data_IF_414348154570
#
_entry.id   IF_414348154570
#
_cell.length_a   1.000
_cell.length_b   1.000
_cell.length_c   1.000
_cell.angle_alpha   90.00
_cell.angle_beta   90.00
_cell.angle_gamma   90.00
#
_symmetry.space_group_name_H-M   'P 1'
#
loop_
_entity.id
_entity.type
_entity.pdbx_description
1 polymer ?
#
# COMPACT_ATOMS: atom_id res chain seq x y z
N UNK A 1 -11.28 6.73 28.69
CA UNK A 1 -10.16 7.27 27.50
C UNK A 1 -9.57 5.82 27.24
N UNK A 2 -9.56 5.64 25.86
CA UNK A 2 -9.43 4.43 25.27
C UNK A 2 -7.79 4.40 26.06
N UNK A 3 -7.46 2.53 26.04
CA UNK A 3 -5.97 2.22 26.15
C UNK A 3 -5.28 1.83 25.31
N UNK A 4 -4.35 2.64 25.05
CA UNK A 4 -3.47 3.01 23.66
C UNK A 4 -2.16 1.72 23.64
N UNK A 5 -1.90 0.94 22.79
CA UNK A 5 -0.97 -0.05 22.59
C UNK A 5 0.31 0.79 23.32
N UNK A 6 0.81 0.34 24.59
CA UNK A 6 2.63 0.80 24.63
C UNK A 6 3.16 0.02 24.91
N UNK A 7 4.62 -0.36 24.14
CA UNK A 7 5.43 -1.41 24.31
C UNK A 7 6.27 -0.61 25.08
N UNK A 8 7.38 -1.57 26.34
CA UNK A 8 7.93 -1.32 27.03
C UNK A 8 9.68 -1.25 26.10
N UNK A 9 10.77 -0.54 26.90
CA UNK A 9 11.86 -0.90 26.10
C UNK A 9 11.90 -1.95 25.32
N UNK A 10 12.81 -2.65 24.51
CA UNK A 10 12.96 -3.87 23.82
C UNK A 10 11.67 -4.98 23.86
N UNK A 11 10.69 -4.03 24.06
CA UNK A 11 9.47 -4.80 23.70
C UNK A 11 9.21 -4.85 22.38
N UNK A 12 9.03 -6.15 21.34
CA UNK A 12 8.72 -6.83 20.18
C UNK A 12 6.83 -6.42 20.19
N UNK A 13 6.35 -6.04 18.85
CA UNK A 13 5.29 -6.60 18.72
C UNK A 13 5.06 -6.87 17.33
N UNK A 14 4.74 -8.14 16.98
CA UNK A 14 4.69 -8.64 15.84
C UNK A 14 3.02 -8.29 15.00
N UNK A 15 3.23 -8.13 13.78
CA UNK A 15 1.80 -7.77 12.96
C UNK A 15 1.71 -8.46 11.93
N UNK A 16 0.45 -8.92 11.76
CA UNK A 16 -0.19 -10.04 11.40
C UNK A 16 -0.57 -10.06 10.02
N UNK A 17 -0.78 -10.51 8.90
CA UNK A 17 -1.21 -10.24 8.03
C UNK A 17 -0.79 -10.36 6.51
N UNK A 18 1.13 -10.63 6.74
CA UNK A 18 1.82 -10.56 5.83
C UNK A 18 2.58 -12.14 5.59
N UNK A 19 3.18 -12.34 5.19
CA UNK A 19 3.87 -13.75 5.06
C UNK A 19 4.20 -14.48 6.38
N UNK A 20 4.13 -15.59 6.32
CA UNK A 20 4.19 -15.92 7.99
C UNK A 20 5.99 -16.23 8.28
N UNK A 21 6.52 -16.02 7.35
CA UNK A 21 8.42 -16.33 7.90
C UNK A 21 8.37 -14.85 6.69
N UNK A 22 7.84 -13.82 6.75
CA UNK A 22 7.58 -12.20 6.93
C UNK A 22 6.95 -11.26 7.55
N UNK A 23 6.66 -11.61 8.59
CA UNK A 23 5.66 -10.81 9.48
C UNK A 23 6.45 -9.51 9.32
N UNK A 24 6.47 -8.31 9.86
CA UNK A 24 7.01 -7.08 10.38
C UNK A 24 6.56 -6.84 11.73
N UNK A 25 7.96 -6.67 12.39
CA UNK A 25 8.03 -5.96 13.39
C UNK A 25 7.78 -4.56 14.21
N UNK A 26 7.49 -4.06 15.06
CA UNK A 26 7.42 -2.77 16.10
C UNK A 26 8.32 -3.22 17.25
N UNK A 27 9.41 -2.78 16.65
CA UNK A 27 10.21 -2.63 18.45
C UNK A 27 9.95 -0.93 19.48
N UNK A 28 9.58 -1.17 20.80
CA UNK A 28 10.60 -0.04 21.19
C UNK A 28 11.94 -0.06 21.72
N UNK A 29 12.76 1.42 20.99
CA UNK A 29 13.79 1.21 21.50
C UNK A 29 14.39 1.84 22.71
N UNK A 30 15.28 1.83 23.68
CA UNK A 30 15.45 2.34 24.42
C UNK A 30 15.62 3.71 24.97
N UNK A 31 15.71 4.64 24.08
CA UNK A 31 15.46 5.77 23.65
C UNK A 31 14.55 6.30 23.64
N UNK A 32 13.25 5.55 23.55
CA UNK A 32 11.79 5.46 23.20
C UNK A 32 11.19 5.78 21.86
N UNK A 33 12.23 5.65 20.72
CA UNK A 33 11.84 5.60 19.03
C UNK A 33 10.98 4.02 19.06
N UNK A 34 10.73 3.63 18.15
CA UNK A 34 9.97 2.88 17.51
C UNK A 34 11.26 2.87 15.95
N UNK A 35 11.48 1.35 16.42
CA UNK A 35 11.64 0.47 14.77
C UNK A 35 10.39 -0.31 14.42
N UNK A 36 10.36 -0.28 13.28
CA UNK A 36 9.49 -0.68 12.23
C UNK A 36 10.53 -1.78 11.01
N UNK A 37 10.34 -2.65 11.27
CA UNK A 37 11.42 -4.03 10.64
C UNK A 37 10.76 -4.95 10.01
N UNK A 38 10.78 -4.92 8.72
CA UNK A 38 10.48 -5.77 7.74
C UNK A 38 11.58 -7.05 7.36
N UNK A 39 10.87 -8.52 7.31
CA UNK A 39 12.29 -9.68 6.68
C UNK A 39 12.29 -9.45 5.26
N UNK A 40 11.37 -9.06 4.05
CA UNK A 40 12.10 -8.39 3.43
C UNK A 40 10.96 -7.15 2.58
N UNK A 41 11.42 -6.35 2.10
CA UNK A 41 11.14 -5.96 1.18
C UNK A 41 11.13 -5.52 -0.36
N UNK A 42 10.28 -5.96 -1.25
CA UNK A 42 8.83 -5.52 -0.98
C UNK A 42 8.36 -6.73 0.25
N UNK A 43 7.42 -6.36 1.30
CA UNK A 43 6.87 -7.77 1.53
C UNK A 43 5.78 -8.72 0.80
N UNK A 44 5.38 -9.62 1.30
CA UNK A 44 4.47 -10.51 0.62
C UNK A 44 3.48 -10.69 1.78
N UNK A 45 2.05 -11.18 1.35
CA UNK A 45 0.92 -11.49 2.23
C UNK A 45 1.15 -13.31 1.92
N UNK A 46 1.59 -13.69 1.03
CA UNK A 46 1.17 -14.89 0.67
C UNK A 46 0.28 -15.16 -0.48
N UNK A 47 0.00 -14.16 -0.71
CA UNK A 47 -1.53 -13.96 -2.24
C UNK A 47 -1.02 -13.20 -2.95
N UNK A 48 -0.13 -13.91 -4.29
CA UNK A 48 0.55 -13.53 -5.64
C UNK A 48 -1.15 -12.75 -6.06
N UNK A 49 -0.75 -11.55 -6.05
CA UNK A 49 -1.66 -10.75 -6.99
C UNK A 49 -0.64 -10.18 -7.88
N UNK A 50 -1.21 -10.40 -9.43
CA UNK A 50 -0.05 -10.14 -10.32
C UNK A 50 -0.55 -8.41 -10.38
N UNK A 51 -1.22 -7.58 -9.93
CA UNK A 51 -1.88 -6.44 -10.17
C UNK A 51 -0.99 -5.48 -9.16
N UNK A 52 -0.36 -5.40 -7.62
CA UNK A 52 -0.38 -4.80 -6.81
C UNK A 52 0.49 -3.60 -7.34
N UNK A 53 0.28 -2.81 -6.96
CA UNK A 53 0.90 -1.29 -6.86
C UNK A 53 1.98 -1.25 -6.15
N UNK A 54 3.50 -2.14 -6.17
CA UNK A 54 4.36 -2.08 -5.82
C UNK A 54 5.37 -0.95 -5.96
N UNK A 55 5.06 0.19 -6.46
CA UNK A 55 5.42 1.51 -6.32
C UNK A 55 5.32 2.21 -5.23
N UNK A 56 4.26 2.01 -4.50
CA UNK A 56 4.27 2.59 -3.01
C UNK A 56 5.34 2.38 -2.04
N UNK A 57 6.16 0.91 -2.44
CA UNK A 57 7.32 0.91 -1.49
C UNK A 57 8.62 1.70 -1.72
N UNK A 58 8.55 2.12 -2.91
CA UNK A 58 9.81 3.24 -3.06
C UNK A 58 9.79 4.45 -2.42
N UNK A 59 8.80 4.57 -1.87
CA UNK A 59 8.57 6.17 -1.22
C UNK A 59 7.90 5.88 0.18
N UNK A 60 7.85 4.70 0.60
CA UNK A 60 7.37 3.90 1.73
C UNK A 60 7.16 4.79 3.20
N UNK A 61 8.25 5.24 3.47
CA UNK A 61 8.99 6.31 4.48
C UNK A 61 8.09 7.01 4.28
N UNK A 62 7.78 7.65 3.53
CA UNK A 62 6.59 9.12 2.91
C UNK A 62 5.57 8.66 2.85
N UNK A 63 4.67 7.69 2.27
CA UNK A 63 3.32 6.79 3.19
C UNK A 63 3.13 6.61 4.55
N UNK A 64 4.48 6.31 5.34
CA UNK A 64 3.66 5.93 6.73
C UNK A 64 4.25 7.42 7.36
N UNK A 65 4.91 8.08 6.93
CA UNK A 65 4.86 9.56 7.78
C UNK A 65 3.91 10.06 7.73
N UNK A 66 2.77 10.36 6.58
CA UNK A 66 1.82 10.75 6.70
C UNK A 66 0.38 10.05 7.47
N UNK A 67 0.28 9.00 7.66
CA UNK A 67 -0.40 8.03 7.98
C UNK A 67 -0.32 8.33 9.65
N UNK A 68 1.01 8.45 9.99
CA UNK A 68 0.94 8.74 11.26
C UNK A 68 1.16 10.21 12.00
N UNK A 69 1.52 10.86 10.92
CA UNK A 69 1.56 12.03 11.32
C UNK A 69 3.01 12.38 11.97
N UNK A 70 4.35 12.19 12.05
CA UNK A 70 5.12 12.01 12.55
C UNK A 70 6.19 11.48 11.36
N UNK A 71 7.26 12.29 11.68
CA UNK A 71 8.69 11.86 10.78
C UNK A 71 8.52 9.81 11.02
N UNK A 72 9.45 9.64 10.29
CA UNK A 72 9.59 8.08 9.60
C UNK A 72 10.98 8.01 8.93
N UNK A 73 11.97 7.33 9.48
CA UNK A 73 13.15 7.95 8.86
C UNK A 73 13.61 6.67 8.12
N UNK A 74 12.96 6.26 6.88
CA UNK A 74 13.71 4.75 6.35
C UNK A 74 15.89 4.72 6.10
N UNK A 75 15.96 4.69 7.25
CA UNK A 75 17.29 3.67 7.15
C UNK A 75 17.83 2.73 6.34
N UNK A 76 17.35 1.46 6.55
CA UNK A 76 17.88 0.78 5.20
C UNK A 76 17.04 -0.41 4.89
N UNK A 77 16.73 -1.12 3.71
CA UNK A 77 15.53 -1.34 2.98
C UNK A 77 14.81 -2.25 3.37
N UNK A 78 14.95 -2.65 4.50
CA UNK A 78 14.10 -3.41 5.74
C UNK A 78 13.79 -2.79 7.08
N UNK A 79 14.55 -1.34 6.95
CA UNK A 79 14.78 -0.80 8.32
C UNK A 79 13.79 0.04 8.26
N UNK A 80 13.07 0.58 9.12
CA UNK A 80 11.95 2.24 9.40
C UNK A 80 12.39 2.81 10.75
N UNK A 81 12.78 4.08 11.09
CA UNK A 81 13.09 3.98 12.71
C UNK A 81 11.85 5.45 12.78
N UNK A 82 11.24 5.45 13.33
CA UNK A 82 9.79 6.32 13.76
C UNK A 82 10.54 7.07 15.15
N UNK A 83 11.79 8.38 15.09
CA UNK A 83 12.38 8.77 16.31
C UNK A 83 11.13 9.77 17.11
N UNK A 84 10.53 10.59 17.04
CA UNK A 84 9.36 10.69 17.96
C UNK A 84 8.34 10.47 17.99
N UNK A 85 7.88 9.43 18.19
CA UNK A 85 6.39 8.72 18.14
C UNK A 85 5.61 9.57 18.92
N UNK A 86 4.41 9.52 18.24
CA UNK A 86 3.45 9.78 19.45
C UNK A 86 2.96 8.89 19.98
N UNK A 87 1.57 9.01 21.35
CA UNK A 87 1.07 7.94 22.55
C UNK A 87 0.39 7.14 20.97
N UNK A 88 0.15 7.55 20.11
CA UNK A 88 -1.15 6.34 19.61
C UNK A 88 -0.36 5.93 18.00
N UNK A 89 0.98 6.32 17.72
CA UNK A 89 1.65 5.85 16.71
C UNK A 89 1.94 4.22 16.93
N UNK A 90 1.75 3.52 17.68
CA UNK A 90 1.62 2.01 17.25
C UNK A 90 0.28 1.62 17.34
N UNK A 91 -0.63 2.12 17.61
CA UNK A 91 -2.29 1.56 17.26
C UNK A 91 -2.59 1.72 15.75
N UNK A 92 -1.76 3.19 15.44
CA UNK A 92 -1.89 3.54 14.04
C UNK A 92 -1.18 2.72 13.28
N UNK A 93 0.15 2.48 13.78
CA UNK A 93 0.80 1.55 12.81
C UNK A 93 0.31 0.05 12.33
N UNK A 94 -0.07 -0.18 13.99
CA UNK A 94 -0.36 -1.42 13.69
C UNK A 94 -1.92 -1.92 12.54
N UNK A 95 -2.72 -0.83 13.24
CA UNK A 95 -3.44 -1.05 12.38
C UNK A 95 -4.05 -0.66 10.85
N UNK A 96 -2.97 0.09 10.28
CA UNK A 96 -2.20 0.55 9.13
C UNK A 96 -2.10 -1.03 8.31
N UNK A 97 -1.05 -1.43 8.79
CA UNK A 97 -0.31 -2.61 8.36
C UNK A 97 -1.16 -3.84 8.56
N UNK A 98 -2.25 -4.05 9.41
CA UNK A 98 -3.08 -5.22 9.18
C UNK A 98 -4.26 -4.82 8.59
N UNK A 99 -4.66 -3.71 7.70
CA UNK A 99 -5.63 -3.66 7.08
C UNK A 99 -4.59 -2.66 5.21
N UNK A 100 -3.40 -3.07 5.15
CA UNK A 100 -2.52 -3.00 4.38
C UNK A 100 -2.94 -3.42 2.80
N UNK A 101 -2.96 -5.01 2.47
CA UNK A 101 -3.26 -5.37 1.95
C UNK A 101 -4.37 -5.44 1.00
N UNK A 102 -5.40 -5.16 1.71
CA UNK A 102 -6.82 -4.66 1.40
C UNK A 102 -7.08 -3.33 1.21
N UNK A 103 -6.01 -2.42 1.28
CA UNK A 103 -6.77 -1.11 1.09
C UNK A 103 -6.05 -0.76 -1.01
N UNK A 104 -4.57 -1.42 -0.84
CA UNK A 104 -3.94 -1.97 -2.30
C UNK A 104 -4.81 -2.69 -2.90
N UNK A 105 -5.65 -3.54 -2.51
CA UNK A 105 -6.45 -3.87 -3.50
C UNK A 105 -7.53 -3.54 -3.85
N UNK A 106 -8.40 -2.39 -2.71
CA UNK A 106 -9.50 -1.67 -3.04
C UNK A 106 -8.96 -0.16 -3.76
N UNK A 107 -8.16 -0.25 -3.64
CA UNK A 107 -7.31 0.92 -4.45
C UNK A 107 -7.74 0.67 -6.19
N UNK A 108 -7.26 -0.62 -6.64
CA UNK A 108 -7.75 -1.36 -7.86
C UNK A 108 -8.75 -0.97 -8.45
N UNK A 109 -9.51 -1.35 -7.82
CA UNK A 109 -11.39 -0.82 -8.21
C UNK A 109 -11.62 0.63 -8.93
N UNK A 110 -11.01 1.39 -8.28
CA UNK A 110 -11.15 2.89 -8.21
C UNK A 110 -10.31 3.72 -9.91
N UNK A 111 -8.87 2.65 -9.87
CA UNK A 111 -8.54 2.94 -10.82
C UNK A 111 -8.92 2.72 -12.43
N UNK A 112 -9.57 2.40 -13.06
CA UNK A 112 -10.50 1.42 -14.03
C UNK A 112 -11.66 2.72 -14.22
N UNK A 113 -10.87 3.41 -15.40
CA UNK A 113 -12.00 4.55 -16.20
C UNK A 113 -12.92 3.78 -17.04
N UNK A 114 -13.66 4.14 -17.00
CA UNK A 114 -15.08 3.35 -17.87
C UNK A 114 -14.90 2.84 -19.22
N UNK A 115 -15.27 2.21 -19.82
CA UNK A 115 -15.32 1.51 -21.10
C UNK A 115 -16.27 2.51 -21.93
N UNK A 116 -15.03 3.20 -22.68
CA UNK A 116 -15.70 4.04 -23.38
C UNK A 116 -16.37 2.85 -24.80
N UNK A 117 -17.50 2.89 -24.91
CA UNK A 117 -18.55 2.57 -25.79
C UNK A 117 -18.27 3.54 -26.75
N UNK A 118 -17.48 3.36 -27.79
CA UNK A 118 -17.71 4.49 -28.96
C UNK A 118 -18.99 3.78 -29.85
N UNK A 119 -20.07 4.74 -29.29
CA UNK A 119 -20.97 4.38 -30.33
C UNK A 119 -20.82 5.65 -31.33
N UNK A 120 -19.69 5.31 -32.84
CA UNK A 120 -20.33 5.63 -34.04
C UNK A 120 -19.66 5.14 -35.08
N UNK A 121 -21.38 4.17 -35.40
CA UNK A 121 -20.73 3.67 -36.89
C UNK A 121 -21.56 4.11 -37.39
N UNK A 122 -21.48 5.28 -38.88
CA UNK A 122 -22.07 5.55 -39.38
C UNK A 122 -22.90 4.13 -40.88
N UNK A 123 -24.07 4.23 -41.01
CA UNK A 123 -24.90 3.42 -42.19
C UNK A 123 -24.03 3.75 -43.28
N UNK A 124 -23.03 2.77 -43.95
CA UNK A 124 -22.65 3.00 -45.29
C UNK A 124 -24.04 2.55 -46.09
N UNK A 125 -24.90 3.58 -46.60
CA UNK A 125 -25.78 3.55 -47.86
C UNK A 125 -25.82 4.57 -49.30
N UNK A 126 -24.43 3.89 -50.07
CA UNK A 126 -24.64 4.60 -51.12
C UNK A 126 -24.55 3.86 -52.12
N UNK A 127 -25.35 2.94 -52.30
CA UNK A 127 -25.21 2.40 -54.32
C UNK A 127 -25.96 3.40 -54.85
N UNK A 128 -25.46 3.53 -56.16
CA UNK A 128 -24.94 2.36 -57.37
C UNK A 128 -24.05 3.14 -58.02
N UNK A 129 -23.07 1.92 -58.83
CA UNK A 129 -22.17 2.51 -59.99
C UNK A 129 -23.20 2.02 -61.30
N UNK A 130 -23.10 2.96 -61.96
CA UNK A 130 -22.73 1.87 -63.33
C UNK A 130 -22.85 3.34 -64.43
N UNK A 131 -21.48 3.76 -64.95
CA UNK A 131 -21.03 5.05 -66.20
C UNK A 131 -20.28 3.83 -66.96
N UNK A 132 -21.23 3.01 -67.97
CA UNK A 132 -20.43 2.72 -68.90
C UNK A 132 -20.84 3.06 -70.49
N UNK A 133 -19.95 3.97 -70.96
CA UNK A 133 -19.28 4.20 -72.04
C UNK A 133 -20.28 2.90 -73.32
N UNK A 134 -20.80 2.81 -74.12
CA UNK A 134 -20.67 2.82 -75.55
C UNK A 134 -21.85 3.13 -76.35
#
# INVERSE_FOLDING_TARGET
MPKHLNLLPGETLEIKGFDSLGEPTITREDDGSLALTFNFMPPDNGAYEENLDMVIFDNFDNELSKVLGVEVVWEDREFFNIPSPKKDTIDILKKYLENFWKKLSANKTTKEIPLQINTEQPSLAITLKSLKKN
#
